data_IF_699622993818
#
_entry.id   IF_699622993818
#
_cell.length_a   1.000
_cell.length_b   1.000
_cell.length_c   1.000
_cell.angle_alpha   90.00
_cell.angle_beta   90.00
_cell.angle_gamma   90.00
#
_symmetry.space_group_name_H-M   'P 1'
#
loop_
_entity.id
_entity.type
_entity.pdbx_description
1 polymer ?
#
# COMPACT_ATOMS: atom_id res chain seq x y z
N UNK A 1 31.54 -60.04 46.70
CA UNK A 1 30.95 -59.98 45.13
C UNK A 1 29.67 -59.65 45.27
N UNK A 2 28.86 -59.23 44.33
CA UNK A 2 29.19 -58.37 43.19
C UNK A 2 28.21 -59.50 42.37
N UNK A 3 27.83 -59.35 41.09
CA UNK A 3 26.64 -57.68 40.84
C UNK A 3 25.52 -58.59 39.96
N UNK A 4 24.22 -57.94 40.04
CA UNK A 4 23.81 -56.56 39.83
C UNK A 4 22.73 -56.36 39.98
N UNK A 5 22.01 -54.99 39.73
CA UNK A 5 20.27 -54.99 39.27
C UNK A 5 20.28 -53.58 38.60
N UNK A 6 19.28 -54.11 37.80
CA UNK A 6 19.18 -53.62 36.37
C UNK A 6 17.56 -52.31 36.91
N UNK A 7 17.68 -51.36 37.68
CA UNK A 7 16.28 -50.51 37.38
C UNK A 7 16.47 -49.49 35.90
N UNK A 8 15.34 -49.69 34.93
CA UNK A 8 14.91 -49.00 33.85
C UNK A 8 14.85 -47.56 34.81
N UNK A 9 15.33 -46.90 34.00
CA UNK A 9 15.43 -45.40 34.48
C UNK A 9 14.97 -44.32 33.64
N UNK A 10 13.79 -43.92 33.04
CA UNK A 10 13.34 -42.42 32.47
C UNK A 10 14.25 -41.75 32.41
N UNK A 11 14.89 -41.40 31.64
CA UNK A 11 15.55 -39.62 31.17
C UNK A 11 14.96 -39.03 30.57
N UNK A 12 14.24 -37.87 31.98
CA UNK A 12 13.59 -36.53 31.66
C UNK A 12 14.46 -36.21 30.27
N UNK A 13 13.50 -35.17 29.68
CA UNK A 13 14.28 -34.50 27.96
C UNK A 13 14.69 -33.19 29.03
N UNK A 14 15.93 -33.10 28.90
CA UNK A 14 16.71 -31.70 29.16
C UNK A 14 16.18 -30.54 28.77
N UNK A 15 15.19 -30.05 29.38
CA UNK A 15 14.81 -28.42 28.90
C UNK A 15 16.38 -28.01 28.46
N UNK A 16 16.47 -27.60 27.34
CA UNK A 16 17.57 -26.52 26.80
C UNK A 16 17.31 -25.32 27.16
N UNK A 17 17.64 -24.48 27.82
CA UNK A 17 17.48 -22.80 28.23
C UNK A 17 17.91 -22.63 27.61
N UNK A 18 16.35 -21.93 26.37
CA UNK A 18 16.42 -20.62 25.35
C UNK A 18 17.30 -19.98 25.89
N UNK A 19 18.58 -19.14 25.55
CA UNK A 19 19.19 -17.80 25.84
C UNK A 19 18.68 -17.01 26.07
N UNK A 20 18.46 -16.62 27.42
CA UNK A 20 17.89 -15.06 28.13
C UNK A 20 18.23 -14.13 27.43
N UNK A 21 17.61 -13.68 26.73
CA UNK A 21 17.69 -12.64 26.52
C UNK A 21 17.73 -10.94 27.66
N UNK A 22 19.14 -10.62 27.92
CA UNK A 22 19.71 -9.64 29.15
C UNK A 22 18.45 -9.34 29.54
N UNK A 23 17.95 -9.77 31.06
CA UNK A 23 17.01 -9.15 31.42
C UNK A 23 17.38 -7.36 31.83
N UNK A 24 16.59 -7.22 30.95
CA UNK A 24 16.95 -5.00 30.88
C UNK A 24 15.75 -4.57 32.01
N UNK A 25 16.71 -4.67 33.63
CA UNK A 25 16.28 -3.57 34.19
C UNK A 25 15.69 -1.72 34.23
N UNK A 26 14.50 -2.04 34.69
CA UNK A 26 14.11 -0.26 34.22
C UNK A 26 14.48 0.78 34.67
N UNK A 27 15.31 1.50 34.07
CA UNK A 27 15.77 2.79 34.67
C UNK A 27 14.67 3.50 34.81
N UNK A 28 14.35 3.92 36.51
CA UNK A 28 13.71 4.58 37.12
C UNK A 28 14.04 5.89 37.06
N UNK A 29 12.76 7.02 36.76
CA UNK A 29 13.76 7.98 36.96
C UNK A 29 12.51 9.54 37.42
N UNK A 30 13.00 10.32 38.02
CA UNK A 30 11.99 11.18 38.31
C UNK A 30 11.42 11.92 37.20
N UNK A 31 10.10 11.85 36.98
CA UNK A 31 9.33 12.26 36.01
C UNK A 31 9.21 13.93 36.01
N UNK A 32 10.13 14.57 35.13
CA UNK A 32 10.57 15.81 34.74
C UNK A 32 8.49 16.45 34.82
N UNK A 33 8.34 17.24 35.51
CA UNK A 33 6.81 17.96 35.25
C UNK A 33 7.19 19.17 34.17
N UNK A 34 6.41 18.55 32.69
CA UNK A 34 6.92 19.70 31.64
C UNK A 34 5.51 19.82 31.86
N UNK A 35 5.90 20.98 31.76
CA UNK A 35 4.39 22.47 31.40
C UNK A 35 4.04 21.79 29.90
N UNK A 36 2.98 22.54 29.28
CA UNK A 36 2.25 21.55 28.20
C UNK A 36 2.65 22.59 27.20
N UNK A 37 3.58 22.77 26.54
CA UNK A 37 4.00 22.73 25.20
C UNK A 37 2.90 21.80 24.43
N UNK A 38 1.82 22.02 23.55
CA UNK A 38 0.94 21.66 22.70
C UNK A 38 1.93 21.23 21.63
N UNK A 39 2.84 20.01 21.32
CA UNK A 39 2.93 18.84 20.40
C UNK A 39 1.36 18.95 19.43
N UNK A 40 1.25 19.71 18.06
CA UNK A 40 0.45 19.52 18.03
C UNK A 40 0.13 17.97 17.25
N UNK A 41 -1.43 17.77 17.27
CA UNK A 41 -1.71 16.23 16.99
C UNK A 41 -1.43 15.58 15.41
N UNK A 42 -1.36 14.63 15.93
CA UNK A 42 -0.40 13.44 14.50
C UNK A 42 -1.44 13.74 12.95
N UNK A 43 -0.87 14.47 11.90
CA UNK A 43 -1.35 14.18 10.43
C UNK A 43 0.06 14.04 9.86
N UNK A 44 -0.54 13.35 8.38
CA UNK A 44 0.84 13.73 7.27
C UNK A 44 1.47 14.27 7.26
N UNK A 45 1.32 15.84 7.33
CA UNK A 45 2.44 16.74 7.31
C UNK A 45 3.17 16.75 7.94
N UNK A 46 2.50 17.29 9.20
CA UNK A 46 3.54 17.36 10.77
C UNK A 46 4.37 15.32 10.84
N UNK A 47 3.89 14.51 10.75
CA UNK A 47 4.52 13.28 10.76
C UNK A 47 5.64 13.59 11.48
N UNK A 48 6.87 13.78 10.69
CA UNK A 48 8.24 13.48 11.22
C UNK A 48 8.94 14.61 12.63
N UNK A 49 8.04 15.46 12.46
CA UNK A 49 8.41 16.39 13.52
C UNK A 49 7.41 15.74 15.26
N UNK A 50 5.98 15.20 14.47
CA UNK A 50 5.82 14.86 15.50
C UNK A 50 5.86 13.64 16.81
N UNK A 51 6.61 12.41 15.73
CA UNK A 51 7.00 12.10 15.95
C UNK A 51 9.11 11.37 16.84
N UNK A 52 9.48 12.86 16.44
CA UNK A 52 10.64 12.99 16.72
C UNK A 52 10.25 14.06 18.41
N UNK A 53 9.35 14.52 17.94
CA UNK A 53 9.17 15.82 19.53
C UNK A 53 8.26 14.62 20.63
N UNK A 54 8.00 13.83 20.24
CA UNK A 54 6.85 12.53 20.91
C UNK A 54 7.88 11.60 21.77
N UNK A 55 8.69 11.22 20.35
CA UNK A 55 10.37 10.62 21.41
C UNK A 55 10.72 10.96 22.17
N UNK A 56 10.93 12.11 22.29
CA UNK A 56 11.34 13.18 22.93
C UNK A 56 11.20 13.36 24.40
N UNK A 57 9.48 13.42 24.16
CA UNK A 57 9.07 13.79 25.61
C UNK A 57 8.56 12.46 26.44
N UNK A 58 8.68 10.87 25.67
CA UNK A 58 8.58 9.78 26.18
C UNK A 58 9.94 9.91 26.51
N UNK A 59 11.26 9.72 26.11
CA UNK A 59 12.28 9.73 27.28
C UNK A 59 12.46 10.08 28.55
N UNK A 60 12.30 12.09 28.03
CA UNK A 60 12.10 12.88 29.42
C UNK A 60 11.02 12.40 30.16
N UNK A 61 9.66 11.54 30.19
CA UNK A 61 9.18 10.73 30.70
C UNK A 61 9.61 9.51 31.72
N UNK A 62 10.87 9.01 30.85
CA UNK A 62 11.80 7.50 31.15
C UNK A 62 10.43 6.71 30.63
N UNK A 63 9.26 6.79 29.93
CA UNK A 63 9.05 5.09 29.37
C UNK A 63 8.88 5.01 27.94
N UNK A 64 10.22 5.70 26.93
CA UNK A 64 10.70 5.19 26.06
C UNK A 64 11.39 3.53 25.72
N UNK A 65 11.45 3.55 27.12
CA UNK A 65 12.03 1.86 27.39
C UNK A 65 11.01 0.65 27.11
N UNK A 66 9.47 1.12 27.31
CA UNK A 66 8.63 0.03 26.79
C UNK A 66 8.63 -0.01 25.02
N UNK A 67 8.92 1.01 24.40
CA UNK A 67 8.34 1.02 22.80
C UNK A 67 10.11 0.73 22.16
N UNK A 68 11.27 0.90 22.85
CA UNK A 68 12.49 0.33 22.70
C UNK A 68 12.49 -1.41 22.56
N UNK A 69 12.25 -1.47 24.23
CA UNK A 69 12.32 -2.96 24.06
C UNK A 69 11.14 -3.74 23.75
N UNK A 70 10.10 -3.36 22.88
CA UNK A 70 9.14 -4.11 22.14
C UNK A 70 9.99 -3.73 20.72
N UNK A 71 10.93 -3.18 20.19
CA UNK A 71 11.39 -3.46 18.70
C UNK A 71 12.57 -3.52 19.15
N UNK A 72 13.38 -4.28 19.90
CA UNK A 72 14.55 -5.38 20.42
C UNK A 72 13.95 -7.02 20.52
N UNK A 73 12.50 -7.23 20.69
CA UNK A 73 12.66 -8.08 21.16
C UNK A 73 11.30 -8.39 20.60
N UNK A 74 10.50 -7.68 19.64
CA UNK A 74 9.06 -8.05 19.55
C UNK A 74 8.27 -8.71 20.12
N UNK A 75 6.84 -8.31 19.29
CA UNK A 75 5.41 -9.07 20.26
C UNK A 75 4.99 -9.78 20.89
N UNK A 76 6.04 -11.10 20.84
CA UNK A 76 5.24 -12.27 21.86
C UNK A 76 5.98 -12.24 22.88
N UNK A 77 7.86 -11.81 22.88
CA UNK A 77 8.02 -11.62 24.15
C UNK A 77 7.98 -10.50 25.01
N UNK A 78 7.83 -9.32 24.52
CA UNK A 78 7.15 -8.05 24.80
C UNK A 78 5.88 -7.95 25.72
N UNK A 79 4.76 -8.52 25.35
CA UNK A 79 3.68 -9.25 25.81
C UNK A 79 3.93 -10.40 27.11
N UNK A 80 4.72 -10.98 26.70
CA UNK A 80 5.20 -12.21 28.05
C UNK A 80 5.81 -11.58 29.24
N UNK A 81 6.41 -10.14 29.28
CA UNK A 81 6.98 -9.71 29.94
C UNK A 81 6.09 -8.75 30.53
N UNK A 82 5.31 -7.78 29.75
CA UNK A 82 4.22 -7.29 30.43
C UNK A 82 3.59 -7.93 31.03
N UNK A 83 3.12 -8.88 31.29
CA UNK A 83 2.01 -10.42 31.84
C UNK A 83 2.69 -10.49 33.11
N UNK A 84 4.32 -10.85 33.07
CA UNK A 84 5.04 -10.74 34.59
C UNK A 84 5.47 -9.37 35.49
N UNK A 85 5.61 -8.34 34.52
CA UNK A 85 6.20 -7.53 35.45
C UNK A 85 5.39 -6.21 35.05
N UNK A 86 4.67 -6.04 36.34
CA UNK A 86 3.71 -4.73 36.62
C UNK A 86 4.39 -3.28 36.38
N UNK A 87 5.98 -3.61 36.85
CA UNK A 87 6.80 -2.40 36.44
C UNK A 87 7.00 -2.37 34.90
N UNK A 88 7.29 -2.87 34.13
CA UNK A 88 6.80 -2.72 32.59
C UNK A 88 5.32 -2.41 32.34
N UNK A 89 4.25 -3.23 32.66
CA UNK A 89 3.28 -2.54 32.47
C UNK A 89 2.72 -1.28 32.55
N UNK A 90 3.53 -0.72 33.94
CA UNK A 90 2.74 0.55 34.04
C UNK A 90 3.76 2.02 33.07
N UNK A 91 4.93 1.19 32.64
CA UNK A 91 5.45 1.92 32.15
C UNK A 91 4.86 1.94 30.55
N UNK A 92 4.62 0.68 29.98
CA UNK A 92 4.05 0.97 28.61
C UNK A 92 2.48 2.02 28.92
N UNK A 93 1.76 1.36 29.53
CA UNK A 93 0.38 2.45 29.61
C UNK A 93 0.58 3.10 30.10
N UNK A 94 1.92 4.50 30.26
CA UNK A 94 2.32 5.58 30.66
C UNK A 94 2.57 6.07 29.37
N UNK A 95 3.30 5.37 28.52
CA UNK A 95 4.11 5.27 27.26
C UNK A 95 2.52 5.45 26.12
N UNK A 96 1.56 4.55 26.53
CA UNK A 96 0.47 4.79 25.64
C UNK A 96 -0.73 5.56 26.06
N UNK A 97 -0.67 5.86 27.29
CA UNK A 97 -1.47 7.20 27.28
C UNK A 97 -0.51 8.36 26.76
N UNK A 98 0.30 9.03 26.97
CA UNK A 98 1.02 9.53 26.38
C UNK A 98 1.00 9.66 24.55
N UNK A 99 1.02 9.24 24.38
CA UNK A 99 0.68 8.75 22.59
C UNK A 99 -0.67 9.02 22.04
N UNK A 100 -1.81 8.41 23.05
CA UNK A 100 -2.81 8.69 22.90
C UNK A 100 -3.14 9.94 22.77
N UNK A 101 -2.52 10.86 24.03
CA UNK A 101 -2.77 12.52 24.09
C UNK A 101 -2.33 13.37 22.68
N UNK A 102 -1.23 12.76 22.12
CA UNK A 102 -1.00 13.25 20.74
C UNK A 102 -1.88 13.15 19.30
N UNK A 103 -2.76 12.11 19.68
CA UNK A 103 -3.21 12.03 18.54
C UNK A 103 -4.62 12.70 18.18
N UNK A 104 -5.24 12.43 17.05
CA UNK A 104 -6.69 13.06 17.01
C UNK A 104 -7.53 12.07 17.08
N UNK A 105 -8.95 12.27 17.44
CA UNK A 105 -9.88 11.10 18.21
C UNK A 105 -10.04 10.18 17.02
N UNK A 106 -9.60 10.10 15.57
CA UNK A 106 -10.01 9.25 14.34
C UNK A 106 -8.97 7.95 14.70
N UNK A 107 -7.91 8.84 14.67
CA UNK A 107 -6.79 7.77 14.81
C UNK A 107 -6.59 7.11 15.85
N UNK A 108 -6.99 7.79 17.44
CA UNK A 108 -7.33 6.93 18.41
C UNK A 108 -8.03 6.08 18.62
N UNK A 109 -9.15 5.70 17.97
CA UNK A 109 -10.21 4.72 17.76
C UNK A 109 -9.41 3.35 16.57
N UNK A 110 -8.50 3.78 15.70
CA UNK A 110 -7.68 2.79 15.33
C UNK A 110 -6.73 2.22 15.31
N UNK A 111 -6.09 2.65 16.59
CA UNK A 111 -5.15 2.44 17.10
C UNK A 111 -5.65 1.53 18.53
N UNK A 112 -6.69 2.13 19.48
CA UNK A 112 -7.49 1.22 20.06
C UNK A 112 -7.31 -0.28 19.92
N UNK A 113 -7.01 -0.83 19.41
CA UNK A 113 -6.83 -2.46 18.98
C UNK A 113 -5.77 -2.76 19.05
N UNK A 114 -4.93 -2.04 19.51
CA UNK A 114 -3.00 -2.10 19.52
C UNK A 114 -2.72 -2.68 21.38
N UNK A 115 -2.06 -4.00 21.12
CA UNK A 115 -2.13 -4.57 22.65
C UNK A 115 -1.28 -3.64 23.47
N UNK A 116 -0.52 -3.30 23.02
CA UNK A 116 0.65 -2.31 23.32
C UNK A 116 0.90 -0.63 22.97
N UNK A 117 2.11 0.22 23.73
CA UNK A 117 2.41 1.12 23.21
C UNK A 117 3.53 0.56 22.19
N UNK A 118 4.55 0.23 21.91
CA UNK A 118 5.40 -0.31 20.86
C UNK A 118 4.42 -0.74 20.04
N UNK A 119 3.94 -1.74 19.71
CA UNK A 119 3.07 -1.62 18.26
C UNK A 119 1.82 -0.87 18.03
N UNK A 120 1.35 -0.07 18.65
CA UNK A 120 1.13 1.23 18.61
C UNK A 120 1.88 2.02 17.85
N UNK A 121 2.64 2.18 18.24
CA UNK A 121 4.19 3.19 17.82
C UNK A 121 4.22 2.38 16.63
N UNK A 122 4.54 1.40 16.16
CA UNK A 122 4.72 0.69 14.91
C UNK A 122 3.89 0.98 13.84
N UNK A 123 2.50 0.68 14.04
CA UNK A 123 1.65 0.92 13.37
C UNK A 123 1.33 2.46 12.74
N UNK A 124 1.78 3.37 13.82
CA UNK A 124 1.44 4.86 13.91
C UNK A 124 2.86 4.97 12.72
N UNK A 125 4.16 4.62 12.99
CA UNK A 125 5.29 5.07 11.93
C UNK A 125 4.98 4.39 10.56
N UNK A 126 3.82 3.30 10.01
CA UNK A 126 3.50 2.50 9.06
C UNK A 126 2.69 3.25 8.33
N UNK A 127 1.94 3.75 8.98
CA UNK A 127 0.62 4.62 8.58
C UNK A 127 1.05 6.17 7.88
N UNK A 128 1.50 7.07 8.93
CA UNK A 128 2.25 8.40 8.67
C UNK A 128 3.71 9.19 8.46
N UNK A 129 4.63 8.00 8.00
CA UNK A 129 5.72 8.03 7.97
C UNK A 129 6.41 7.22 6.57
N UNK A 130 5.57 6.24 6.54
CA UNK A 130 5.91 4.73 5.19
C UNK A 130 5.06 6.03 3.55
N UNK A 131 6.37 6.69 3.40
CA UNK A 131 6.10 7.30 2.01
C UNK A 131 5.07 6.43 0.88
N UNK A 132 3.87 7.04 0.26
CA UNK A 132 3.33 6.06 -1.02
C UNK A 132 4.68 5.54 -1.99
N UNK A 133 4.36 4.74 -2.37
CA UNK A 133 4.93 3.91 -3.77
C UNK A 133 5.50 5.27 -4.55
N UNK A 134 5.01 5.72 -5.19
CA UNK A 134 4.97 7.13 -5.81
C UNK A 134 6.06 8.25 -5.37
N UNK A 135 6.15 8.35 -4.17
CA UNK A 135 7.20 9.44 -4.24
C UNK A 135 8.74 8.64 -3.70
N UNK A 136 8.37 7.30 -3.25
CA UNK A 136 9.97 6.65 -3.20
C UNK A 136 10.60 6.68 -4.80
N UNK A 137 9.65 6.33 -5.25
CA UNK A 137 9.97 6.02 -7.00
C UNK A 137 10.87 7.44 -7.53
N UNK A 138 9.50 8.59 -7.22
CA UNK A 138 10.36 10.27 -6.95
C UNK A 138 11.76 10.12 -6.74
N UNK A 139 11.77 10.02 -5.58
CA UNK A 139 13.13 10.20 -4.52
C UNK A 139 14.45 9.84 -5.69
N UNK A 140 13.62 8.55 -5.51
CA UNK A 140 14.74 7.71 -6.27
C UNK A 140 15.63 7.70 -7.65
N UNK A 141 14.23 8.08 -8.67
CA UNK A 141 14.60 8.79 -10.20
C UNK A 141 15.52 9.93 -9.60
N UNK A 142 15.04 11.10 -8.98
CA UNK A 142 16.40 11.68 -8.51
C UNK A 142 17.29 11.97 -8.06
N UNK A 143 17.34 10.93 -7.56
CA UNK A 143 19.14 10.18 -6.99
C UNK A 143 19.53 9.80 -8.20
N UNK A 144 19.08 8.73 -9.17
CA UNK A 144 19.46 8.56 -10.28
C UNK A 144 19.93 8.74 -11.50
N UNK A 145 19.12 9.91 -11.52
CA UNK A 145 19.64 11.44 -12.54
C UNK A 145 20.35 12.33 -11.88
N UNK A 146 20.94 12.29 -10.68
CA UNK A 146 21.75 13.71 -9.76
C UNK A 146 23.11 13.55 -10.63
N UNK A 147 23.26 14.47 -11.19
CA UNK A 147 25.10 14.48 -11.46
C UNK A 147 25.39 15.85 -10.74
N UNK A 148 26.76 15.95 -10.45
CA UNK A 148 27.41 16.93 -9.56
C UNK A 148 27.74 18.30 -10.78
N UNK A 149 27.23 19.79 -10.18
CA UNK A 149 27.75 20.26 -11.17
C UNK A 149 28.70 21.23 -10.18
N UNK A 150 29.60 21.46 -10.68
CA UNK A 150 31.19 22.02 -10.60
C UNK A 150 31.09 23.76 -10.24
N UNK A 151 30.11 24.54 -11.06
CA UNK A 151 29.49 25.48 -10.68
C UNK A 151 28.65 26.35 -9.91
N UNK A 152 27.63 24.96 -9.33
CA UNK A 152 26.79 25.30 -8.50
C UNK A 152 27.72 25.08 -6.48
N UNK A 153 27.81 23.58 -6.62
CA UNK A 153 28.56 23.54 -5.50
C UNK A 153 30.12 22.89 -5.58
N UNK A 154 31.17 23.24 -4.63
CA UNK A 154 31.64 22.69 -4.09
C UNK A 154 31.72 20.61 -3.97
N UNK A 155 32.89 19.76 -4.06
CA UNK A 155 32.88 18.24 -3.62
C UNK A 155 32.35 18.20 -1.97
N UNK A 156 32.93 19.33 -1.40
CA UNK A 156 31.76 18.73 0.17
C UNK A 156 30.75 18.93 0.20
N UNK A 157 29.90 20.34 -0.72
CA UNK A 157 28.34 20.08 -0.81
C UNK A 157 27.90 19.38 -1.73
N UNK A 158 28.59 18.66 -2.28
CA UNK A 158 27.55 17.77 -3.79
C UNK A 158 27.44 15.98 -2.52
N UNK A 159 28.97 15.86 -1.97
CA UNK A 159 28.62 14.95 -1.02
C UNK A 159 27.61 14.77 -0.14
N UNK A 160 27.20 16.24 0.32
CA UNK A 160 26.33 16.33 1.60
C UNK A 160 24.96 16.11 0.66
N UNK A 161 24.74 17.02 -0.46
CA UNK A 161 23.48 16.85 -0.91
C UNK A 161 22.95 15.58 -1.68
N UNK A 162 23.78 14.37 -2.16
CA UNK A 162 23.77 13.36 -2.00
C UNK A 162 23.08 12.40 -1.12
N UNK A 163 23.88 12.59 0.11
CA UNK A 163 23.85 12.03 1.57
C UNK A 163 22.74 12.57 2.28
N UNK A 164 21.91 13.69 2.04
CA UNK A 164 20.71 14.13 2.37
C UNK A 164 19.55 13.63 1.72
N UNK A 165 19.56 13.27 0.10
CA UNK A 165 18.96 12.85 -0.61
C UNK A 165 18.85 11.07 -0.46
N UNK A 166 19.90 10.44 0.41
CA UNK A 166 20.04 9.02 0.52
C UNK A 166 19.09 8.97 1.94
N UNK A 167 19.86 9.70 2.61
CA UNK A 167 19.28 9.15 4.66
C UNK A 167 17.06 9.98 4.41
N UNK A 168 16.80 10.98 3.60
CA UNK A 168 15.48 11.14 2.92
C UNK A 168 14.87 9.73 2.32
N UNK A 169 15.54 9.01 1.59
CA UNK A 169 15.09 8.18 0.95
C UNK A 169 14.82 6.59 1.70
N UNK A 170 16.14 6.68 2.82
CA UNK A 170 15.85 5.72 4.16
C UNK A 170 14.69 6.11 4.78
N UNK A 171 14.58 7.33 5.03
CA UNK A 171 13.15 7.66 5.88
C UNK A 171 11.96 7.40 5.35
N UNK A 172 11.90 7.73 4.17
CA UNK A 172 10.49 7.17 3.30
C UNK A 172 10.03 5.96 3.02
N UNK A 173 11.27 4.84 3.55
CA UNK A 173 11.54 3.78 3.07
C UNK A 173 11.02 2.89 4.31
N UNK A 174 11.57 3.46 5.67
CA UNK A 174 11.13 3.14 6.98
C UNK A 174 12.21 2.28 7.34
N UNK A 175 13.24 2.02 6.80
CA UNK A 175 14.38 1.24 6.96
C UNK A 175 15.83 1.21 6.23
N UNK A 176 16.69 1.35 6.44
CA UNK A 176 18.29 1.35 6.22
C UNK A 176 18.44 0.45 5.06
N UNK A 177 17.57 -0.55 5.12
CA UNK A 177 17.82 -1.88 3.86
C UNK A 177 17.01 -1.24 3.05
N UNK A 178 17.40 -1.94 1.46
CA UNK A 178 15.96 -1.63 0.66
C UNK A 178 16.39 -2.99 -0.18
N UNK A 179 15.00 -3.52 -0.45
CA UNK A 179 15.35 -5.26 -1.83
C UNK A 179 14.95 -4.39 -2.99
N UNK A 180 16.54 -5.17 -3.41
CA UNK A 180 16.62 -4.73 -4.87
C UNK A 180 15.22 -5.13 -5.42
N UNK A 181 14.66 -6.46 -5.13
CA UNK A 181 13.35 -6.74 -5.78
C UNK A 181 12.33 -5.54 -5.64
N UNK A 182 12.30 -4.47 -4.61
CA UNK A 182 11.52 -3.77 -4.40
C UNK A 182 11.49 -2.79 -5.17
N UNK A 183 13.01 -2.29 -5.40
CA UNK A 183 13.71 -1.41 -6.62
C UNK A 183 13.17 -1.48 -8.06
N UNK A 184 13.57 -2.82 -8.53
CA UNK A 184 12.92 -3.53 -9.81
C UNK A 184 11.62 -3.57 -9.92
N UNK A 185 10.42 -3.44 -9.13
CA UNK A 185 9.29 -3.01 -9.21
C UNK A 185 9.10 -2.16 -9.34
N UNK A 186 9.55 -0.99 -8.65
CA UNK A 186 9.43 0.43 -9.04
C UNK A 186 9.86 0.91 -9.99
N UNK A 187 10.95 0.35 -10.81
CA UNK A 187 11.43 0.38 -11.80
C UNK A 187 10.34 0.11 -13.47
N UNK A 188 9.98 -1.24 -13.09
CA UNK A 188 9.31 -1.67 -14.03
C UNK A 188 8.13 -1.14 -14.23
N UNK A 189 6.99 -0.79 -12.83
CA UNK A 189 5.96 -0.04 -13.11
C UNK A 189 6.25 1.66 -13.04
N UNK A 190 7.41 2.07 -13.43
CA UNK A 190 7.42 3.12 -13.67
C UNK A 190 7.82 3.35 -15.25
N UNK A 191 8.08 2.15 -16.03
CA UNK A 191 8.85 1.89 -17.27
C UNK A 191 7.36 1.38 -18.03
N UNK A 192 6.20 0.93 -17.15
CA UNK A 192 5.07 0.49 -18.05
C UNK A 192 4.67 2.02 -18.78
N UNK A 193 4.58 1.95 -19.88
CA UNK A 193 3.84 3.48 -20.96
C UNK A 193 2.99 3.66 -20.47
N UNK A 194 1.90 4.38 -21.12
CA UNK A 194 0.61 5.52 -20.90
C UNK A 194 -0.77 4.28 -20.79
N UNK A 195 -0.22 3.62 -21.42
CA UNK A 195 -1.23 2.05 -21.49
C UNK A 195 -1.94 1.37 -20.21
N UNK A 196 -0.50 1.37 -19.57
CA UNK A 196 -1.58 0.83 -17.91
C UNK A 196 -1.22 2.09 -17.07
N UNK A 197 -1.09 3.38 -17.53
CA UNK A 197 -1.24 4.89 -16.70
C UNK A 197 -2.46 4.62 -15.10
N UNK A 198 -3.34 3.94 -15.75
CA UNK A 198 -4.47 3.84 -14.07
C UNK A 198 -4.07 2.56 -13.36
N UNK A 199 -3.10 1.86 -14.15
CA UNK A 199 -2.65 0.70 -12.71
C UNK A 199 -1.97 1.04 -12.56
N UNK A 200 -0.83 1.72 -13.01
CA UNK A 200 0.58 2.05 -12.17
C UNK A 200 0.29 3.09 -11.31
N UNK A 201 -0.49 4.46 -11.81
CA UNK A 201 -1.11 5.16 -10.36
C UNK A 201 -1.80 4.34 -9.55
N UNK A 202 -3.01 3.69 -9.23
CA UNK A 202 -3.53 2.77 -8.60
C UNK A 202 -2.39 2.25 -7.64
N UNK A 203 -1.54 1.46 -8.45
CA UNK A 203 -0.16 0.36 -7.72
C UNK A 203 0.69 1.31 -6.88
N UNK A 204 0.85 2.39 -7.21
CA UNK A 204 2.57 3.42 -6.75
C UNK A 204 1.49 3.97 -5.65
N UNK A 205 0.20 4.30 -6.14
CA UNK A 205 -0.70 5.28 -4.77
C UNK A 205 -0.92 4.48 -3.62
N UNK A 206 -1.21 3.22 -4.27
CA UNK A 206 -1.22 2.07 -2.67
C UNK A 206 -0.17 1.62 -1.12
N UNK A 207 -0.61 1.67 -0.13
CA UNK A 207 -0.09 1.54 0.80
C UNK A 207 0.52 -0.12 0.66
N UNK A 208 -0.01 -1.23 0.07
CA UNK A 208 0.43 -2.58 -0.19
C UNK A 208 1.66 -2.64 -0.33
N UNK A 209 2.44 -3.91 0.46
CA UNK A 209 3.92 -3.90 -0.07
C UNK A 209 3.76 -4.33 -1.36
N UNK A 210 4.39 -4.21 -2.62
CA UNK A 210 5.11 -4.20 -4.00
C UNK A 210 5.64 -5.73 -3.94
N UNK A 211 4.58 -7.00 -4.15
CA UNK A 211 5.26 -8.23 -4.28
C UNK A 211 5.45 -8.56 -5.81
N UNK A 212 6.35 -9.00 -6.13
CA UNK A 212 5.96 -9.47 -7.87
C UNK A 212 4.95 -10.24 -8.28
N UNK A 213 4.29 -10.92 -7.82
CA UNK A 213 3.26 -11.98 -7.81
C UNK A 213 2.09 -10.62 -7.95
N UNK A 214 1.99 -10.01 -6.82
CA UNK A 214 1.25 -9.18 -6.66
C UNK A 214 1.00 -7.94 -8.17
N UNK A 215 2.25 -7.53 -8.57
CA UNK A 215 1.79 -7.23 -9.39
C UNK A 215 1.59 -7.42 -10.83
N UNK A 216 2.46 -8.65 -11.25
CA UNK A 216 2.13 -9.43 -12.23
C UNK A 216 0.30 -9.89 -12.69
N UNK A 217 0.14 -10.16 -11.64
CA UNK A 217 -1.37 -10.90 -11.40
C UNK A 217 -2.44 -9.53 -11.90
N UNK A 218 -1.77 -7.99 -10.99
CA UNK A 218 -2.98 -6.79 -11.58
C UNK A 218 -2.20 -6.38 -13.50
N UNK A 219 -1.52 -6.70 -13.86
CA UNK A 219 -0.99 -6.16 -15.05
C UNK A 219 -1.48 -7.06 -16.33
N UNK A 220 -1.32 -8.37 -15.35
CA UNK A 220 -2.46 -9.66 -16.44
C UNK A 220 -4.22 -9.43 -16.50
N UNK A 221 -4.56 -9.31 -15.02
CA UNK A 221 -6.07 -8.88 -15.19
C UNK A 221 -6.39 -7.49 -16.20
N UNK A 222 -4.96 -6.45 -16.15
CA UNK A 222 -5.39 -4.57 -16.95
C UNK A 222 -5.64 -6.06 -18.20
N UNK A 223 -4.34 -6.48 -18.84
CA UNK A 223 -4.47 -6.68 -20.11
C UNK A 223 -5.75 -7.84 -20.80
N UNK A 224 -6.03 -8.61 -19.67
CA UNK A 224 -7.87 -9.83 -19.97
C UNK A 224 -8.34 -8.41 -20.09
N UNK A 225 -8.45 -7.16 -19.30
CA UNK A 225 -9.30 -6.34 -19.75
C UNK A 225 -9.52 -5.30 -21.06
N UNK A 226 -8.69 -5.32 -21.25
CA UNK A 226 -8.25 -4.74 -22.55
C UNK A 226 -8.06 -5.09 -23.99
N UNK A 227 -8.04 -6.92 -23.79
CA UNK A 227 -8.39 -7.45 -25.01
C UNK A 227 -10.03 -7.62 -25.06
N UNK A 228 -10.56 -8.10 -23.89
CA UNK A 228 -12.01 -8.34 -23.78
C UNK A 228 -13.05 -6.61 -24.44
N UNK A 229 -12.18 -5.87 -24.44
CA UNK A 229 -12.90 -4.16 -24.77
C UNK A 229 -12.54 -4.10 -26.02
N UNK A 230 -11.33 -4.73 -26.45
CA UNK A 230 -11.10 -4.57 -27.51
C UNK A 230 -11.57 -5.65 -28.85
N UNK A 231 -12.33 -6.92 -28.43
CA UNK A 231 -12.89 -7.62 -29.55
C UNK A 231 -14.24 -7.25 -29.82
N UNK A 232 -14.85 -6.77 -28.32
CA UNK A 232 -16.26 -6.49 -28.50
C UNK A 232 -16.31 -4.63 -29.56
N UNK A 233 -15.27 -4.24 -29.55
CA UNK A 233 -15.23 -2.97 -30.25
C UNK A 233 -14.84 -3.12 -31.68
N UNK A 234 -13.86 -4.25 -31.77
CA UNK A 234 -13.69 -4.75 -33.33
C UNK A 234 -15.34 -5.28 -34.28
N UNK A 235 -16.26 -5.69 -33.39
CA UNK A 235 -17.90 -6.31 -34.31
C UNK A 235 -18.31 -4.74 -33.95
N UNK A 236 -18.19 -3.12 -33.50
CA UNK A 236 -18.42 -1.76 -33.56
C UNK A 236 -18.28 -1.38 -34.80
N UNK A 237 -16.93 -1.21 -35.19
CA UNK A 237 -16.05 -1.08 -36.52
C UNK A 237 -16.50 -1.38 -37.88
N UNK A 238 -17.49 -3.00 -37.49
CA UNK A 238 -17.87 -3.88 -39.17
C UNK A 238 -19.34 -2.98 -39.14
N UNK A 239 -19.98 -1.98 -38.01
CA UNK A 239 -21.41 -1.17 -38.95
C UNK A 239 -20.98 -0.33 -39.54
N UNK A 240 -19.47 0.40 -39.53
CA UNK A 240 -19.23 1.94 -40.14
C UNK A 240 -19.25 1.40 -41.42
N UNK A 241 -18.85 0.56 -42.38
CA UNK A 241 -19.81 -0.17 -43.88
C UNK A 241 -21.11 0.65 -44.06
N UNK A 242 -21.40 1.60 -44.27
CA UNK A 242 -22.40 2.24 -44.47
C UNK A 242 -23.33 1.58 -45.42
N UNK A 243 -24.89 1.62 -45.58
CA UNK A 243 -25.79 0.38 -45.50
C UNK A 243 -25.62 0.61 -47.13
N UNK A 244 -25.36 -0.47 -47.81
CA UNK A 244 -25.71 -0.75 -49.48
C UNK A 244 -27.00 -0.93 -49.27
N UNK A 245 -27.73 -0.66 -50.64
CA UNK A 245 -29.39 -0.20 -51.03
C UNK A 245 -29.07 -2.03 -51.44
N UNK A 246 -29.61 -3.05 -51.13
CA UNK A 246 -30.00 -4.33 -52.02
C UNK A 246 -30.38 -4.41 -53.39
N UNK A 247 -30.95 -3.35 -53.67
CA UNK A 247 -31.63 -2.97 -55.11
C UNK A 247 -30.55 -2.68 -56.21
N UNK A 248 -29.76 -1.36 -55.66
CA UNK A 248 -28.85 -0.64 -56.57
C UNK A 248 -27.50 -1.06 -56.14
N UNK A 249 -26.97 -1.56 -55.54
CA UNK A 249 -25.66 -1.96 -54.81
C UNK A 249 -25.06 -0.58 -54.05
N UNK A 250 -25.85 0.55 -54.47
CA UNK A 250 -24.39 1.74 -54.04
C UNK A 250 -25.27 2.39 -52.38
N UNK A 251 -24.30 2.55 -51.48
CA UNK A 251 -24.12 2.84 -50.14
C UNK A 251 -25.48 4.70 -49.90
N UNK A 252 -25.42 4.59 -48.88
CA UNK A 252 -25.97 5.17 -48.20
C UNK A 252 -27.54 5.77 -48.04
N UNK A 253 -28.52 4.85 -48.68
CA UNK A 253 -29.84 4.75 -48.64
C UNK A 253 -30.43 3.26 -48.55
N UNK A 254 -31.60 2.76 -48.39
CA UNK A 254 -31.93 1.58 -47.63
C UNK A 254 -32.89 1.29 -48.75
N UNK A 255 -33.00 -0.16 -49.16
CA UNK A 255 -33.85 -0.66 -50.76
C UNK A 255 -35.09 -0.20 -50.68
N UNK A 256 -35.62 0.57 -49.43
CA UNK A 256 -36.87 0.66 -49.77
C UNK A 256 -37.18 2.16 -49.51
N UNK A 257 -36.34 3.08 -50.05
CA UNK A 257 -36.17 4.31 -50.33
C UNK A 257 -35.59 4.44 -51.85
N UNK A 258 -35.12 3.63 -52.39
CA UNK A 258 -34.00 3.94 -53.71
C UNK A 258 -34.99 4.07 -54.45
N UNK A 259 -34.79 5.20 -55.78
CA UNK A 259 -35.25 5.92 -56.33
C UNK A 259 -35.48 4.75 -57.69
N UNK A 260 -34.68 4.55 -58.23
CA UNK A 260 -34.47 3.23 -59.16
C UNK A 260 -35.06 1.97 -58.98
N UNK A 261 -36.13 1.74 -58.25
CA UNK A 261 -36.79 0.78 -58.42
C UNK A 261 -38.42 1.77 -58.41
N UNK A 262 -38.64 2.99 -58.25
CA UNK A 262 -39.81 3.36 -58.45
C UNK A 262 -40.47 3.90 -60.23
N UNK A 263 -38.96 3.57 -60.70
CA UNK A 263 -39.28 3.26 -62.47
C UNK A 263 -39.56 2.15 -63.23
N UNK A 264 -39.50 1.40 -62.13
CA UNK A 264 -39.52 0.10 -63.39
C UNK A 264 -40.95 -0.59 -63.15
N UNK A 265 -41.58 -0.65 -61.48
CA UNK A 265 -42.85 -1.31 -61.38
C UNK A 265 -44.51 -0.10 -61.67
N UNK A 266 -44.35 0.29 -62.83
CA UNK A 266 -45.59 1.13 -63.52
C UNK A 266 -46.34 0.29 -64.11
N UNK A 267 -46.89 -0.94 -63.82
CA UNK A 267 -47.42 -1.47 -64.35
C UNK A 267 -48.31 -2.10 -63.55
N UNK A 268 -50.01 -2.76 -63.60
CA UNK A 268 -50.98 -3.48 -63.63
C UNK A 268 -51.38 -3.70 -61.94
N UNK A 269 -52.48 -2.58 -61.96
CA UNK A 269 -53.90 -3.52 -60.86
C UNK A 269 -53.70 -4.19 -59.52
N UNK A 270 -54.60 -3.58 -58.68
CA UNK A 270 -55.69 -3.59 -58.17
C UNK A 270 -56.07 -4.89 -57.16
N UNK A 271 -57.48 -4.60 -56.14
CA UNK A 271 -57.60 -5.36 -54.97
C UNK A 271 -56.79 -6.11 -53.78
N UNK A 272 -57.47 -5.80 -52.70
CA UNK A 272 -56.71 -6.84 -51.47
C UNK A 272 -56.91 -6.24 -50.34
N UNK A 273 -57.88 -6.64 -49.77
CA UNK A 273 -58.99 -5.74 -47.98
C UNK A 273 -57.89 -7.23 -47.00
N UNK A 274 -57.20 -6.36 -46.08
CA UNK A 274 -57.41 -6.82 -44.58
C UNK A 274 -56.59 -6.47 -43.64
N UNK A 275 -57.20 -5.44 -42.71
CA UNK A 275 -57.87 -6.19 -41.79
C UNK A 275 -57.26 -5.91 -40.30
N UNK A 276 -57.28 -5.76 -39.09
CA UNK A 276 -56.80 -5.61 -37.92
C UNK A 276 -56.30 -6.83 -37.18
N UNK A 277 -55.37 -7.21 -36.07
CA UNK A 277 -55.52 -8.17 -35.57
C UNK A 277 -54.15 -8.30 -34.62
N UNK A 278 -54.48 -7.81 -32.75
CA UNK A 278 -53.08 -7.86 -31.83
C UNK A 278 -52.81 -9.05 -31.56
N UNK A 279 -51.91 -8.92 -30.66
CA UNK A 279 -51.31 -10.30 -29.73
C UNK A 279 -50.42 -10.06 -29.27
N UNK A 280 -49.61 -9.67 -28.08
CA UNK A 280 -47.99 -9.54 -27.36
C UNK A 280 -47.85 -10.86 -26.76
N UNK A 281 -46.78 -10.74 -25.96
CA UNK A 281 -45.99 -11.53 -24.44
C UNK A 281 -44.96 -11.18 -23.73
N UNK A 282 -44.45 -10.57 -23.21
CA UNK A 282 -43.40 -10.54 -22.19
C UNK A 282 -43.14 -12.25 -22.31
N UNK A 283 -42.03 -12.35 -21.64
CA UNK A 283 -40.74 -13.72 -21.29
C UNK A 283 -39.85 -12.82 -20.70
#
# INVERSE_FOLDING_TARGET
MVETGSKSKEMPEKDVPLPSSPDRELVEGNAIKIYPFSIDKLCEDNARYWFHAMEKQLKLQYCWQAIKYYEDVGDREYAAVLGRNEKWFRTDLKADAIIEHGLNPQTVLEVKLQPNSGRKWEYLKQRFLKSSNTRKAMKLMRMANWTWDEQRMNEIGAFREVMEMAQEFIEMNGSTTVEVKELALLWYLRGLGNKYATLRDMLMGSDAKLTPEYVLSRVENTMQMQSKSTEKASRAHHAEKGIKCFACRKTGHQARICLSKQDDDDASTDEGKRQDGPGGRKG
#
